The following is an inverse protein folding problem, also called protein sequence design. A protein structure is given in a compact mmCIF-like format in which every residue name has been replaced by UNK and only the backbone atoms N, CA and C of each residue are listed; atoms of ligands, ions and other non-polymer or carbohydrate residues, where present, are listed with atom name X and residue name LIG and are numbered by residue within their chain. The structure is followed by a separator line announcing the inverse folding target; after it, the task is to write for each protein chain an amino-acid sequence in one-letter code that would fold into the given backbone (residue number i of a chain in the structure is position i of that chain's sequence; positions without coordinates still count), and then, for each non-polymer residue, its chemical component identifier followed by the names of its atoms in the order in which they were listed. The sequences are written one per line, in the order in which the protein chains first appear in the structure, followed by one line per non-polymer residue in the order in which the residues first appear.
data_IF_656558316197
#
_entry.id   IF_656558316197
#
_cell.length_a   1.000
_cell.length_b   1.000
_cell.length_c   1.000
_cell.angle_alpha   90.00
_cell.angle_beta   90.00
_cell.angle_gamma   90.00
#
_symmetry.space_group_name_H-M   'P 1'
#
loop_
_entity.id
_entity.type
_entity.pdbx_description
1 polymer ?
#
# COMPACT_ATOMS: atom_id res chain seq x y z
N UNK A 1 -9.41 -24.72 -27.76
CA UNK A 1 -10.30 -23.50 -27.14
C UNK A 1 -9.17 -22.61 -26.48
N UNK A 2 -8.23 -21.55 -27.08
CA UNK A 2 -7.40 -20.83 -26.58
C UNK A 2 -8.29 -19.44 -25.74
N UNK A 3 -8.59 -19.38 -24.69
CA UNK A 3 -9.17 -18.19 -23.47
C UNK A 3 -7.94 -17.35 -23.72
N UNK A 4 -8.60 -15.85 -24.61
CA UNK A 4 -7.40 -14.84 -24.53
C UNK A 4 -6.91 -14.38 -23.15
N UNK A 5 -5.40 -14.15 -23.35
CA UNK A 5 -4.85 -13.87 -22.56
C UNK A 5 -5.34 -12.03 -22.09
N UNK A 6 -5.62 -11.45 -22.81
CA UNK A 6 -6.15 -9.73 -22.72
C UNK A 6 -6.89 -9.57 -21.83
N UNK A 7 -8.18 -9.96 -22.04
CA UNK A 7 -8.99 -9.77 -20.98
C UNK A 7 -8.91 -9.33 -19.69
N UNK A 8 -7.51 -10.56 -19.47
CA UNK A 8 -7.45 -10.82 -17.80
C UNK A 8 -6.66 -9.81 -17.47
N UNK A 9 -5.57 -9.08 -18.32
CA UNK A 9 -4.65 -8.01 -17.95
C UNK A 9 -5.43 -6.79 -18.03
N UNK A 10 -6.61 -6.59 -18.47
CA UNK A 10 -7.55 -5.43 -18.72
C UNK A 10 -7.99 -4.94 -17.30
N UNK A 11 -9.14 -6.34 -16.93
CA UNK A 11 -9.24 -5.63 -15.89
C UNK A 11 -8.48 -5.58 -14.18
N UNK A 12 -6.90 -6.08 -14.40
CA UNK A 12 -6.17 -5.90 -13.35
C UNK A 12 -5.49 -4.40 -13.62
N UNK A 13 -5.98 -4.13 -14.76
CA UNK A 13 -5.11 -2.51 -14.25
C UNK A 13 -6.70 -1.65 -13.91
N UNK A 14 -7.77 -2.13 -14.58
CA UNK A 14 -8.88 -1.07 -13.86
C UNK A 14 -9.23 -0.74 -12.64
N UNK A 15 -8.23 -1.88 -12.20
CA UNK A 15 -8.44 -2.34 -10.65
C UNK A 15 -7.70 -1.52 -9.75
N UNK A 16 -6.53 -0.84 -10.41
CA UNK A 16 -5.30 0.00 -9.71
C UNK A 16 -6.05 0.87 -8.38
N UNK A 17 -6.67 2.10 -9.36
CA UNK A 17 -7.57 3.47 -8.59
C UNK A 17 -8.41 2.56 -7.26
N UNK A 18 -8.84 1.77 -7.92
CA UNK A 18 -10.19 1.33 -6.56
C UNK A 18 -9.16 1.19 -5.61
N UNK A 19 -8.06 -0.05 -5.55
CA UNK A 19 -6.84 -0.42 -4.39
C UNK A 19 -6.34 1.04 -3.74
N UNK A 20 -6.13 1.77 -4.57
CA UNK A 20 -5.13 3.12 -4.06
C UNK A 20 -6.15 3.71 -3.31
N UNK A 21 -7.84 3.48 -3.58
CA UNK A 21 -8.81 4.66 -2.94
C UNK A 21 -8.98 3.72 -1.13
N UNK A 22 -8.66 2.07 -1.51
CA UNK A 22 -9.23 1.31 -0.70
C UNK A 22 -8.30 1.52 0.60
N UNK A 23 -6.78 1.76 -0.12
CA UNK A 23 -5.35 2.08 1.00
C UNK A 23 -5.80 3.59 1.84
N UNK A 24 -6.03 4.15 0.77
CA UNK A 24 -6.36 5.67 1.77
C UNK A 24 -7.58 5.97 3.11
N UNK A 25 -8.46 4.56 3.45
CA UNK A 25 -9.14 5.02 4.24
C UNK A 25 -8.63 4.51 5.68
N UNK A 26 -8.92 4.27 6.63
CA UNK A 26 -8.48 5.07 7.77
C UNK A 26 -7.65 3.53 8.83
N UNK A 27 -6.63 4.09 9.14
CA UNK A 27 -5.83 2.68 9.64
C UNK A 27 -6.63 1.42 10.42
N UNK A 28 -7.70 1.82 11.41
CA UNK A 28 -8.99 0.74 11.73
C UNK A 28 -9.66 0.47 10.68
N UNK A 29 -10.09 1.00 9.72
CA UNK A 29 -10.90 0.36 8.86
C UNK A 29 -9.70 -1.20 7.98
N UNK A 30 -8.66 -0.57 7.83
CA UNK A 30 -7.79 -1.28 6.51
C UNK A 30 -7.23 -2.23 7.67
N UNK A 31 -7.09 -2.38 9.30
CA UNK A 31 -6.41 -3.07 10.14
C UNK A 31 -7.66 -4.34 10.01
N UNK A 32 -9.51 -3.73 9.96
CA UNK A 32 -9.94 -4.64 10.58
C UNK A 32 -10.68 -5.28 9.11
N UNK A 33 -9.98 -4.79 7.96
CA UNK A 33 -10.32 -5.96 6.56
C UNK A 33 -9.33 -6.47 6.16
N UNK A 34 -7.88 -5.84 6.27
CA UNK A 34 -6.75 -6.35 5.33
C UNK A 34 -5.92 -6.72 6.87
N UNK A 35 -5.72 -6.36 7.99
CA UNK A 35 -5.09 -6.68 8.92
C UNK A 35 -3.45 -7.15 8.39
N UNK A 36 -2.21 -7.72 8.81
CA UNK A 36 -1.40 -7.73 8.31
C UNK A 36 -1.05 -8.06 6.74
N UNK A 37 -2.14 -8.10 6.16
CA UNK A 37 -1.99 -8.56 4.75
C UNK A 37 -1.44 -7.10 4.11
N UNK A 38 -1.49 -5.86 4.79
CA UNK A 38 -0.99 -4.38 4.37
C UNK A 38 0.70 -4.70 4.18
N UNK A 39 1.35 -5.43 5.27
CA UNK A 39 2.66 -5.23 5.72
C UNK A 39 3.25 -5.96 4.36
N UNK A 40 2.61 -7.67 4.82
CA UNK A 40 3.00 -9.24 3.97
C UNK A 40 2.72 -9.14 2.86
N UNK A 41 2.13 -8.57 2.28
CA UNK A 41 1.71 -9.17 0.17
C UNK A 41 1.04 -7.77 -0.29
N UNK A 42 1.00 -6.77 0.07
CA UNK A 42 -0.12 -5.50 -0.81
C UNK A 42 0.95 -4.84 -1.39
N UNK A 43 2.36 -4.92 -1.59
CA UNK A 43 3.27 -4.12 -2.31
C UNK A 43 3.38 -4.73 -3.75
N UNK A 44 3.31 -6.42 -4.18
CA UNK A 44 3.20 -7.53 -4.77
C UNK A 44 1.60 -7.13 -5.55
N UNK A 45 0.76 -6.78 -4.88
CA UNK A 45 -1.19 -6.87 -4.84
C UNK A 45 -0.31 -5.74 -6.18
N UNK A 46 0.04 -4.29 -5.58
CA UNK A 46 0.07 -2.93 -6.20
C UNK A 46 1.02 -3.16 -7.39
N UNK A 47 2.10 -3.57 -7.14
CA UNK A 47 2.73 -4.12 -8.34
C UNK A 47 2.41 -4.88 -9.64
N UNK A 48 1.67 -5.89 -9.27
CA UNK A 48 0.46 -6.85 -10.77
C UNK A 48 -0.54 -6.18 -10.75
N UNK A 49 -1.55 -4.66 -10.55
CA UNK A 49 -2.21 -4.62 -11.05
C UNK A 49 -1.36 -2.69 -10.87
N UNK A 50 -0.62 -2.59 -11.33
CA UNK A 50 0.31 -1.31 -11.84
C UNK A 50 -0.28 -0.31 -13.10
N UNK A 51 -0.84 0.30 -13.01
CA UNK A 51 -1.44 0.77 -14.48
C UNK A 51 -0.66 1.75 -15.38
N UNK A 52 0.53 2.47 -14.82
CA UNK A 52 1.65 2.67 -15.17
C UNK A 52 1.31 4.54 -14.77
N UNK A 53 0.39 4.88 -14.05
CA UNK A 53 0.67 6.05 -13.46
C UNK A 53 1.32 6.54 -11.88
N UNK A 54 2.58 6.33 -12.04
CA UNK A 54 3.82 6.44 -10.85
C UNK A 54 3.07 7.99 -9.94
N UNK A 55 2.46 8.89 -10.68
CA UNK A 55 1.93 10.32 -9.56
C UNK A 55 0.96 9.66 -8.75
N UNK A 56 0.20 8.66 -9.06
CA UNK A 56 -0.79 8.03 -7.93
C UNK A 56 -0.36 7.68 -6.67
N UNK A 57 0.70 6.98 -7.06
CA UNK A 57 2.01 5.93 -6.29
C UNK A 57 2.54 7.04 -5.69
N UNK A 58 3.06 7.97 -6.06
CA UNK A 58 3.82 9.25 -5.39
C UNK A 58 2.87 10.33 -4.39
N UNK A 59 1.97 10.34 -5.04
CA UNK A 59 0.85 10.76 -4.01
C UNK A 59 0.01 10.28 -3.12
N UNK A 60 0.13 9.00 -3.03
CA UNK A 60 -0.65 8.20 -2.05
C UNK A 60 0.68 8.16 -0.97
N UNK A 61 2.11 8.22 -1.30
CA UNK A 61 3.07 8.40 0.02
C UNK A 61 3.24 9.48 0.61
N UNK A 62 3.28 10.56 -0.32
CA UNK A 62 3.16 12.25 0.43
C UNK A 62 1.98 12.18 0.84
N UNK A 63 1.46 11.32 0.90
CA UNK A 63 -0.17 12.22 1.64
C UNK A 63 0.32 11.73 3.49
N UNK A 64 0.51 12.86 4.50
CA UNK A 64 0.94 12.17 5.69
C UNK A 64 -0.85 11.66 6.42
N UNK A 65 -1.97 12.19 5.76
CA UNK A 65 -2.77 11.49 6.58
C UNK A 65 -3.14 10.05 5.99
N UNK A 66 -2.45 8.94 5.12
CA UNK A 66 -2.91 7.92 4.84
C UNK A 66 -1.67 7.33 6.18
N UNK A 67 -1.88 6.18 6.56
CA UNK A 67 -1.29 5.14 7.74
C UNK A 67 0.21 4.87 6.89
N UNK A 68 1.54 4.62 8.14
CA UNK A 68 2.60 4.90 7.85
C UNK A 68 2.92 3.45 7.16
N UNK A 69 2.51 2.48 7.46
CA UNK A 69 3.03 0.97 7.18
C UNK A 69 2.17 0.97 5.54
N UNK A 70 1.07 1.47 4.90
CA UNK A 70 0.67 1.94 3.75
C UNK A 70 1.97 2.45 2.61
N UNK A 71 1.98 3.66 3.65
CA UNK A 71 3.13 4.52 2.79
C UNK A 71 4.64 3.79 2.23
N UNK A 72 4.58 3.29 3.22
CA UNK A 72 6.47 2.35 3.43
C UNK A 72 5.74 1.46 2.44
N UNK A 73 4.76 0.58 2.65
CA UNK A 73 4.31 -0.55 1.57
C UNK A 73 4.49 -0.14 -0.06
N UNK A 74 3.75 1.29 -0.35
CA UNK A 74 3.26 1.77 -1.46
C UNK A 74 5.03 2.14 -1.82
N UNK A 75 5.44 2.60 -0.84
CA UNK A 75 7.06 2.69 -1.80
C UNK A 75 7.89 1.93 -1.56
N UNK A 76 7.68 0.56 -1.36
CA UNK A 76 8.14 -0.54 -1.28
C UNK A 76 7.53 -1.01 -2.91
N UNK A 77 6.62 -0.86 -2.88
CA UNK A 77 5.86 -1.19 -4.87
C UNK A 77 6.55 -0.36 -5.51
N UNK A 78 6.86 0.72 -5.51
CA UNK A 78 7.23 2.09 -6.61
C UNK A 78 8.54 1.45 -6.73
N UNK A 79 9.31 1.11 -5.56
CA UNK A 79 10.52 0.53 -5.80
C UNK A 79 11.12 -0.37 -6.60
N UNK A 80 10.49 -1.28 -6.59
CA UNK A 80 10.37 -2.38 -7.42
C UNK A 80 9.73 -2.51 -8.56
N UNK A 81 8.81 -1.40 -8.98
CA UNK A 81 8.59 -0.91 -10.28
C UNK A 81 9.34 -0.12 -10.87
N UNK A 82 10.00 0.56 -10.10
CA UNK A 82 11.65 1.75 -10.36
C UNK A 82 12.36 0.78 -11.54
N UNK A 83 13.23 -0.31 -10.69
CA UNK A 83 13.74 -1.19 -10.56
C UNK A 83 13.48 -2.31 -11.79
N UNK A 84 12.25 -2.72 -12.26
CA UNK A 84 12.09 -2.97 -13.54
C UNK A 84 11.49 -1.71 -14.40
N UNK A 85 12.01 -0.96 -14.14
CA UNK A 85 11.90 0.04 -15.64
C UNK A 85 10.30 0.58 -16.01
N UNK A 86 9.68 0.28 -15.15
CA UNK A 86 7.72 0.68 -14.99
C UNK A 86 8.01 2.22 -14.86
N UNK A 87 8.58 2.35 -13.67
CA UNK A 87 8.74 3.85 -13.29
C UNK A 87 9.73 4.48 -13.70
N UNK A 88 10.53 5.12 -14.32
CA UNK A 88 11.31 5.92 -15.07
C UNK A 88 12.33 6.44 -13.64
N UNK A 89 13.44 5.96 -13.49
CA UNK A 89 14.21 6.20 -12.81
C UNK A 89 14.95 7.65 -12.05
N UNK A 90 14.78 8.74 -12.86
CA UNK A 90 15.33 9.64 -12.46
C UNK A 90 14.02 10.77 -12.03
N UNK A 91 12.70 9.91 -12.39
CA UNK A 91 11.75 10.50 -11.54
C UNK A 91 11.77 9.72 -10.21
N UNK A 92 11.70 8.94 -9.73
CA UNK A 92 11.59 8.07 -8.46
C UNK A 92 12.92 8.71 -7.48
N UNK A 93 13.85 9.22 -8.02
CA UNK A 93 15.26 10.11 -7.55
C UNK A 93 14.74 11.44 -7.26
N UNK A 94 13.87 11.72 -8.65
CA UNK A 94 13.56 13.46 -7.87
C UNK A 94 12.41 12.91 -6.98
N UNK A 95 11.55 11.98 -6.48
CA UNK A 95 10.46 11.96 -5.94
C UNK A 95 11.24 11.69 -4.29
N UNK A 96 12.17 10.84 -4.23
CA UNK A 96 12.80 10.64 -3.14
C UNK A 96 14.09 11.68 -2.53
N UNK A 97 14.45 12.25 -3.46
CA UNK A 97 14.95 13.88 -2.60
C UNK A 97 13.81 14.59 -2.33
N UNK A 98 12.63 14.99 -3.45
CA UNK A 98 11.58 15.51 -2.81
C UNK A 98 11.01 15.27 -1.12
N UNK A 99 11.14 14.07 -1.23
CA UNK A 99 10.59 13.08 0.25
C UNK A 99 11.10 14.00 1.45
N UNK A 100 12.74 14.18 1.12
CA UNK A 100 13.13 14.62 2.13
C UNK A 100 13.46 15.43 2.08
N UNK A 101 13.78 17.06 1.40
CA UNK A 101 13.75 17.74 1.48
C UNK A 101 12.13 19.04 1.81
N UNK A 102 11.08 18.60 1.61
CA UNK A 102 10.04 19.00 1.42
C UNK A 102 9.15 18.39 2.83
N UNK A 103 10.09 17.25 3.78
CA UNK A 103 9.56 16.53 4.96
C UNK A 103 7.66 15.78 4.55
N UNK A 104 8.00 15.09 4.00
CA UNK A 104 6.74 14.63 3.51
C UNK A 104 6.59 13.29 4.19
N UNK A 105 6.86 12.95 5.61
CA UNK A 105 7.18 12.22 6.82
C UNK A 105 6.85 12.96 7.87
N UNK A 106 5.87 12.43 9.17
CA UNK A 106 6.89 13.30 10.36
C UNK A 106 8.42 12.57 11.12
N UNK A 107 9.02 12.89 12.11
CA UNK A 107 9.89 12.40 12.36
C UNK A 107 9.66 11.36 13.10
N UNK A 108 10.35 10.19 12.99
CA UNK A 108 10.05 8.62 13.49
C UNK A 108 8.99 7.88 13.37
N UNK A 109 8.31 8.59 11.70
CA UNK A 109 7.48 7.77 10.78
C UNK A 109 7.73 6.40 10.22
N UNK A 110 7.55 5.54 9.75
CA UNK A 110 7.82 4.45 9.21
C UNK A 110 8.22 4.75 7.55
N UNK A 111 7.31 5.78 7.37
CA UNK A 111 7.46 6.04 5.61
C UNK A 111 9.05 6.30 5.27
N UNK A 112 9.96 6.34 6.58
CA UNK A 112 11.54 7.11 6.27
C UNK A 112 11.90 5.57 6.16
N UNK A 113 11.39 4.00 6.32
CA UNK A 113 12.16 2.77 6.64
C UNK A 113 11.85 2.58 5.21
N UNK A 114 11.17 2.83 4.18
CA UNK A 114 10.39 2.20 2.37
C UNK A 114 11.59 3.81 2.17
N UNK A 115 11.52 4.67 2.64
CA UNK A 115 12.43 5.85 1.98
C UNK A 115 13.27 5.67 1.76
N UNK A 116 14.80 5.12 2.77
CA UNK A 116 15.87 5.03 2.90
C UNK A 116 15.98 3.48 1.98
N UNK A 117 15.58 2.18 2.15
CA UNK A 117 15.16 0.94 1.63
C UNK A 117 15.21 1.37 -0.05
N UNK A 118 14.02 2.06 -0.42
CA UNK A 118 14.16 2.55 -1.64
C UNK A 118 15.36 3.22 -2.56
N UNK A 119 16.20 3.95 -1.75
CA UNK A 119 17.74 4.43 -1.90
C UNK A 119 18.26 2.95 -1.88
N UNK A 120 18.46 2.47 -1.03
CA UNK A 120 19.79 1.74 -0.71
C UNK A 120 19.75 0.38 -2.11
N UNK A 121 18.34 -0.27 -2.24
CA UNK A 121 17.70 -1.24 -3.30
C UNK A 121 17.74 -0.60 -4.80
N UNK A 122 18.21 0.72 -4.81
CA UNK A 122 17.48 1.43 -6.32
C UNK A 122 18.91 1.50 -6.67
N UNK A 123 20.39 1.67 -5.54
CA UNK A 123 21.62 2.12 -5.96
C UNK A 123 21.70 3.15 -5.89
N UNK A 124 20.89 4.14 -5.25
CA UNK A 124 20.75 5.29 -5.48
C UNK A 124 21.97 6.11 -4.81
N UNK A 125 23.42 5.85 -4.92
CA UNK A 125 24.72 6.56 -4.05
C UNK A 125 24.75 8.12 -3.55
N UNK A 126 24.12 8.58 -4.72
CA UNK A 126 24.43 10.23 -4.80
C UNK A 126 23.13 10.37 -3.79
N UNK A 127 22.22 9.92 -3.02
CA UNK A 127 21.08 10.33 -2.24
C UNK A 127 21.77 9.85 -0.71
N UNK A 128 23.16 8.95 -1.04
CA UNK A 128 23.19 8.47 0.42
C UNK A 128 23.62 9.56 1.53
N UNK A 129 24.00 11.00 1.20
CA UNK A 129 24.49 11.93 2.09
C UNK A 129 23.13 12.53 2.60
N UNK A 130 21.93 11.71 2.20
CA UNK A 130 20.46 12.36 2.81
C UNK A 130 19.97 11.64 3.90
N UNK A 131 20.25 10.55 3.40
CA UNK A 131 19.74 9.18 3.99
C UNK A 131 21.09 9.05 6.02
N UNK A 132 22.03 9.46 5.85
CA UNK A 132 23.30 10.05 6.50
C UNK A 132 22.59 11.42 7.77
N UNK A 133 22.10 12.28 6.91
CA UNK A 133 21.69 13.66 7.66
C UNK A 133 20.38 13.17 8.15
N UNK A 134 19.21 12.81 7.91
CA UNK A 134 17.81 11.92 8.21
C UNK A 134 17.88 11.27 9.39
N UNK A 135 19.46 10.08 9.40
CA UNK A 135 19.09 9.58 10.73
C UNK A 135 19.79 10.14 11.70
N UNK A 136 21.23 11.36 11.28
CA UNK A 136 21.45 12.10 12.42
C UNK A 136 20.72 13.00 12.60
N UNK A 137 19.53 13.25 12.35
CA UNK A 137 18.27 14.28 13.02
C UNK A 137 17.57 13.57 13.33
N UNK A 138 17.39 12.22 13.65
CA UNK A 138 16.49 11.08 14.52
C UNK A 138 15.56 11.03 13.63
N UNK A 139 14.83 11.51 12.14
CA UNK A 139 13.98 11.29 11.35
C UNK A 139 13.55 9.99 11.66
N UNK A 140 14.57 8.85 11.39
CA UNK A 140 14.23 7.61 11.02
C UNK A 140 13.90 6.84 12.44
N UNK A 141 12.64 6.26 12.06
CA UNK A 141 12.64 5.00 13.61
C UNK A 141 13.26 4.37 13.91
N UNK A 142 13.85 4.15 15.34
CA UNK A 142 15.04 3.51 16.20
C UNK A 142 14.22 2.21 16.11
N UNK A 143 15.04 1.00 16.02
CA UNK A 143 15.44 -0.37 16.41
C UNK A 143 14.18 -1.48 15.56
N UNK A 144 14.15 -0.40 14.42
CA UNK A 144 13.67 -1.91 13.25
C UNK A 144 14.70 -1.53 11.87
N UNK A 145 15.95 -1.00 12.29
CA UNK A 145 17.07 -1.04 11.34
C UNK A 145 18.12 -0.41 12.00
N UNK A 146 19.10 -1.12 11.72
CA UNK A 146 20.96 -0.33 11.73
C UNK A 146 21.11 0.70 10.59
N UNK A 147 21.55 1.56 10.97
CA UNK A 147 22.35 2.75 9.20
C UNK A 147 23.21 1.29 8.90
N UNK A 148 23.76 0.44 8.79
CA UNK A 148 24.83 -0.25 8.35
C UNK A 148 23.93 -0.95 7.60
N UNK A 149 22.82 -1.47 7.66
CA UNK A 149 21.84 -2.50 7.02
C UNK A 149 21.42 -1.44 5.82
N UNK A 150 21.11 -0.36 5.85
CA UNK A 150 21.09 0.70 4.56
C UNK A 150 22.55 0.68 3.82
N UNK A 151 23.52 0.93 4.44
CA UNK A 151 25.17 0.71 3.81
C UNK A 151 24.79 -1.03 3.04
N UNK A 152 24.94 -1.72 3.74
CA UNK A 152 25.26 -3.19 3.09
C UNK A 152 24.26 -3.35 1.74
N UNK A 153 22.99 -3.22 1.82
CA UNK A 153 21.98 -3.08 0.95
C UNK A 153 22.28 -2.05 -0.31
N UNK A 154 22.81 -0.52 -0.04
CA UNK A 154 23.15 0.05 -1.14
C UNK A 154 24.82 -0.61 -1.99
N UNK A 155 25.34 -1.09 -1.06
CA UNK A 155 26.58 -1.94 -1.43
C UNK A 155 26.15 -3.13 -2.40
N UNK A 156 25.17 -3.66 -2.00
CA UNK A 156 24.60 -5.03 -2.68
C UNK A 156 23.94 -4.69 -3.73
N UNK A 157 23.11 -3.38 -3.96
CA UNK A 157 22.98 -3.06 -5.10
C UNK A 157 23.96 -2.71 -5.90
N UNK A 158 24.62 -2.05 -6.05
CA UNK A 158 25.66 -1.58 -6.59
C UNK A 158 26.73 -2.47 -7.35
N UNK A 159 27.12 -3.80 -6.27
CA UNK A 159 28.12 -5.06 -6.95
C UNK A 159 26.73 -5.98 -7.90
N UNK A 160 25.69 -6.06 -7.67
CA UNK A 160 24.89 -6.83 -8.30
C UNK A 160 23.13 -6.31 -8.52
N UNK A 161 23.34 -5.67 -9.61
CA UNK A 161 22.33 -4.32 -9.65
C UNK A 161 20.64 -5.68 -10.65
N UNK A 162 20.91 -6.66 -10.86
CA UNK A 162 20.09 -7.50 -11.39
C UNK A 162 19.74 -8.61 -10.20
N UNK A 163 20.21 -8.56 -9.16
CA UNK A 163 19.79 -9.78 -8.15
C UNK A 163 18.56 -8.97 -7.86
N UNK A 164 17.25 -9.78 -8.26
CA UNK A 164 16.27 -9.65 -7.80
C UNK A 164 15.97 -10.60 -6.38
N UNK A 165 16.63 -11.88 -6.59
CA UNK A 165 16.06 -12.95 -4.99
C UNK A 165 17.01 -11.80 -3.76
N UNK A 166 17.81 -11.82 -3.68
CA UNK A 166 18.42 -11.50 -2.26
C UNK A 166 17.68 -10.04 -2.06
N UNK A 167 17.88 -9.17 -3.12
CA UNK A 167 17.60 -7.59 -2.61
C UNK A 167 15.55 -7.10 -3.21
N UNK A 168 15.00 -8.06 -3.54
CA UNK A 168 13.34 -7.60 -4.02
C UNK A 168 12.61 -8.86 -2.96
N UNK A 169 12.57 -10.08 -3.55
CA UNK A 169 11.70 -11.41 -2.93
C UNK A 169 12.43 -11.49 -1.68
N UNK A 170 13.12 -11.49 -0.71
CA UNK A 170 13.79 -11.43 0.33
C UNK A 170 12.95 -10.22 1.31
N UNK A 171 12.84 -9.10 0.50
CA UNK A 171 11.79 -8.05 1.30
C UNK A 171 9.97 -8.20 0.65
N UNK A 172 9.75 -9.15 0.19
CA UNK A 172 8.74 -9.54 0.24
C UNK A 172 8.26 -8.56 -1.11
N UNK A 173 9.20 -8.10 -1.64
CA UNK A 173 8.70 -6.95 -3.04
C UNK A 173 9.05 -7.93 -4.74
N UNK A 174 7.88 -7.75 -5.56
CA UNK A 174 7.99 -8.66 -6.69
C UNK A 174 6.41 -8.88 -7.33
N UNK A 175 6.31 -9.06 -8.55
CA UNK A 175 5.02 -9.90 -8.60
C UNK A 175 4.16 -11.67 -7.76
N UNK A 176 3.28 -11.23 -8.19
CA UNK A 176 2.77 -12.44 -7.55
C UNK A 176 2.91 -13.56 -8.21
N UNK A 177 3.80 -14.92 -8.25
CA UNK A 177 3.86 -15.92 -9.65
C UNK A 177 3.21 -17.24 -8.48
N UNK A 178 3.60 -17.48 -7.50
CA UNK A 178 2.84 -18.68 -6.78
C UNK A 178 2.21 -17.71 -5.34
N UNK A 179 0.11 -18.25 -5.53
CA UNK A 179 -0.33 -17.58 -4.43
C UNK A 179 -0.53 -18.35 -3.49
N UNK A 180 0.23 -19.41 -3.23
CA UNK A 180 0.27 -20.46 -2.21
C UNK A 180 1.86 -20.20 -0.89
N UNK A 181 2.86 -19.22 -1.66
CA UNK A 181 4.16 -18.95 -1.30
C UNK A 181 3.52 -17.63 -0.70
N UNK A 182 3.00 -16.86 -1.76
CA UNK A 182 2.50 -15.09 -0.96
C UNK A 182 1.40 -15.38 -0.15
N UNK A 183 0.78 -16.25 0.18
CA UNK A 183 0.11 -16.48 1.33
C UNK A 183 0.47 -16.94 2.36
N UNK A 184 1.56 -17.85 2.48
CA UNK A 184 2.75 -18.30 3.92
C UNK A 184 2.45 -17.79 4.90
N UNK A 185 2.25 -16.69 5.11
CA UNK A 185 2.38 -15.80 6.00
C UNK A 185 1.17 -15.72 6.85
N UNK A 186 -0.10 -16.47 6.48
CA UNK A 186 -1.38 -16.50 6.92
C UNK A 186 -1.52 -17.68 7.93
N UNK A 187 -0.54 -18.65 6.85
CA UNK A 187 -0.07 -20.33 7.63
C UNK A 187 -0.33 -19.97 9.27
N UNK A 188 0.12 -18.84 9.71
CA UNK A 188 0.63 -18.73 11.23
C UNK A 188 -0.77 -17.61 11.88
N UNK A 189 -1.17 -17.01 11.24
CA UNK A 189 -2.13 -15.97 11.38
C UNK A 189 -3.39 -16.84 12.29
N UNK A 190 -3.60 -18.21 11.64
CA UNK A 190 -4.99 -18.83 12.19
C UNK A 190 -5.29 -19.77 13.00
N UNK A 191 -3.70 -19.64 13.91
CA UNK A 191 -3.78 -21.15 15.19
C UNK A 191 -3.46 -20.00 16.26
N UNK A 192 -4.17 -19.09 17.39
CA UNK A 192 -4.10 -18.91 18.14
C UNK A 192 -2.91 -19.83 18.79
N UNK A 193 -2.12 -19.43 19.69
CA UNK A 193 -1.53 -20.60 20.42
C UNK A 193 -1.90 -20.79 21.66
N UNK A 194 -1.42 -22.07 22.28
CA UNK A 194 -2.71 -22.79 23.31
C UNK A 194 -2.54 -21.77 24.34
N UNK A 195 -1.72 -20.86 25.34
CA UNK A 195 -2.22 -19.90 25.68
C UNK A 195 -3.04 -18.39 25.10
N UNK A 196 -3.42 -18.59 24.01
CA UNK A 196 -4.87 -17.94 23.48
C UNK A 196 -5.99 -17.94 23.46
N UNK A 197 -6.02 -19.06 23.68
CA UNK A 197 -7.38 -19.97 24.17
C UNK A 197 -7.69 -20.01 25.44
N UNK A 198 -6.69 -19.48 26.34
CA UNK A 198 -6.95 -19.38 27.79
C UNK A 198 -7.48 -17.58 28.03
N UNK A 199 -6.74 -16.80 26.96
CA UNK A 199 -7.60 -15.73 27.21
C UNK A 199 -8.57 -14.74 26.87
N UNK A 200 -9.21 -14.44 28.32
CA UNK A 200 -10.83 -14.78 27.45
C UNK A 200 -11.44 -13.75 26.64
N UNK A 201 -12.25 -14.48 25.84
CA UNK A 201 -12.69 -13.52 24.53
C UNK A 201 -13.01 -12.17 25.21
N UNK A 202 -12.77 -11.07 24.66
CA UNK A 202 -12.99 -10.12 24.76
C UNK A 202 -14.58 -9.32 24.67
N UNK A 203 -15.55 -8.90 25.77
CA UNK A 203 -16.96 -8.67 25.85
C UNK A 203 -17.53 -8.43 24.54
N UNK A 204 -16.65 -7.96 23.41
CA UNK A 204 -17.25 -7.66 22.33
C UNK A 204 -16.60 -8.32 21.40
N UNK A 205 -16.89 -8.93 20.38
CA UNK A 205 -15.98 -9.39 19.02
C UNK A 205 -16.65 -8.62 17.87
N UNK A 206 -15.82 -8.93 16.50
CA UNK A 206 -16.50 -8.83 15.05
C UNK A 206 -17.56 -9.41 14.68
N UNK A 207 -18.02 -10.59 15.60
CA UNK A 207 -18.98 -11.60 15.92
C UNK A 207 -20.27 -10.78 16.40
N UNK A 208 -20.08 -10.10 17.04
CA UNK A 208 -21.22 -9.60 17.47
C UNK A 208 -22.05 -7.87 16.32
N UNK A 209 -21.09 -7.82 15.89
CA UNK A 209 -21.76 -6.65 14.76
C UNK A 209 -21.72 -7.21 13.68
N UNK A 210 -21.60 -8.58 13.02
CA UNK A 210 -22.03 -9.48 11.82
C UNK A 210 -23.49 -9.45 11.25
N UNK A 211 -24.35 -9.31 12.66
CA UNK A 211 -25.67 -9.17 12.12
C UNK A 211 -25.62 -7.86 11.11
N UNK A 212 -25.33 -6.90 11.68
CA UNK A 212 -24.94 -5.55 11.09
C UNK A 212 -24.20 -5.74 9.94
N UNK A 213 -23.13 -6.20 9.34
CA UNK A 213 -22.05 -5.99 8.64
C UNK A 213 -22.89 -7.09 7.46
N UNK A 214 -24.04 -8.01 8.01
CA UNK A 214 -24.26 -8.79 6.99
C UNK A 214 -26.11 -8.42 6.57
N UNK A 215 -26.36 -7.55 7.44
CA UNK A 215 -27.59 -7.12 6.96
C UNK A 215 -27.50 -6.36 5.22
N UNK A 216 -28.82 -6.43 5.20
CA UNK A 216 -29.43 -6.18 3.55
C UNK A 216 -29.16 -4.77 3.76
N UNK A 217 -28.21 -3.63 2.96
CA UNK A 217 -28.27 -2.42 3.17
C UNK A 217 -29.92 -2.08 2.51
N UNK A 218 -30.53 -1.39 3.13
CA UNK A 218 -31.94 -1.00 2.75
C UNK A 218 -31.52 0.82 2.07
N UNK A 219 -31.91 0.82 0.85
CA UNK A 219 -31.74 2.07 0.76
C UNK A 219 -32.47 2.86 0.42
N UNK A 220 -32.90 3.86 1.49
CA UNK A 220 -33.57 4.62 2.44
C UNK A 220 -34.57 5.67 1.22
N UNK A 221 -33.95 6.01 -0.18
CA UNK A 221 -34.40 6.27 -0.95
C UNK A 221 -35.16 5.75 -2.40
N UNK A 222 -35.24 4.33 -2.26
CA UNK A 222 -36.03 3.47 -2.64
C UNK A 222 -37.44 4.19 -3.48
N UNK A 223 -38.14 4.69 -2.85
CA UNK A 223 -39.27 4.92 -3.34
C UNK A 223 -39.16 6.27 -4.19
N UNK A 224 -38.11 7.15 -4.07
CA UNK A 224 -38.34 8.30 -4.90
C UNK A 224 -37.53 7.92 -6.44
N UNK A 225 -38.61 8.38 -7.54
CA UNK A 225 -38.44 8.24 -8.67
C UNK A 225 -37.42 8.98 -9.60
N UNK A 226 -36.99 8.72 -10.46
CA UNK A 226 -35.99 9.11 -11.22
C UNK A 226 -36.63 10.79 -11.84
N UNK A 227 -37.65 10.66 -11.83
CA UNK A 227 -38.59 11.95 -12.32
C UNK A 227 -39.13 12.77 -10.69
N UNK A 228 -38.68 11.93 -9.75
CA UNK A 228 -39.42 13.18 -8.69
C UNK A 228 -38.65 14.07 -8.31
N UNK A 229 -38.97 14.79 -7.12
CA UNK A 229 -38.52 16.03 -6.58
C UNK A 229 -37.11 15.27 -5.77
N UNK A 230 -36.00 15.49 -5.48
CA UNK A 230 -34.73 15.66 -5.43
C UNK A 230 -34.95 15.49 -4.10
N UNK A 231 -34.60 14.24 -3.30
CA UNK A 231 -34.73 14.52 -1.31
C UNK A 231 -33.51 15.48 -0.89
N UNK A 232 -32.62 15.77 -1.53
CA UNK A 232 -31.52 16.93 -1.13
C UNK A 232 -31.99 18.34 -1.60
N UNK A 233 -33.37 18.51 -1.68
CA UNK A 233 -33.57 19.89 -1.45
C UNK A 233 -33.31 20.58 -2.52
N UNK A 234 -32.71 20.55 -3.43
CA UNK A 234 -32.13 21.32 -5.01
C UNK A 234 -33.42 21.63 -5.59
N UNK A 235 -34.63 21.34 -5.39
CA UNK A 235 -35.69 21.76 -5.91
C UNK A 235 -36.07 21.20 -7.52
N UNK A 236 -34.60 20.53 -7.66
CA UNK A 236 -34.43 19.74 -9.16
C UNK A 236 -35.36 18.22 -9.53
N UNK A 237 -35.08 17.54 -10.40
CA UNK A 237 -35.77 16.21 -10.45
C UNK A 237 -34.65 14.94 -10.29
N UNK A 238 -34.76 14.17 -9.51
CA UNK A 238 -33.50 13.43 -9.28
C UNK A 238 -32.69 12.82 -10.22
N UNK A 239 -33.43 12.91 -11.76
CA UNK A 239 -32.04 12.87 -12.90
C UNK A 239 -31.08 13.76 -12.92
N UNK A 240 -31.59 14.69 -12.56
CA UNK A 240 -30.98 16.26 -12.63
C UNK A 240 -30.07 17.18 -11.70
N UNK A 241 -30.00 15.92 -10.50
CA UNK A 241 -29.19 16.28 -9.20
C UNK A 241 -28.81 15.11 -8.57
N UNK A 242 -29.22 14.63 -8.05
CA UNK A 242 -28.08 13.04 -6.91
C UNK A 242 -28.15 11.88 -7.73
N UNK A 243 -29.28 12.04 -8.91
CA UNK A 243 -29.03 10.51 -10.01
C UNK A 243 -28.47 11.17 -11.26
N UNK A 244 -27.90 12.51 -11.55
CA UNK A 244 -27.74 12.80 -12.63
C UNK A 244 -25.70 11.97 -12.61
N UNK A 245 -25.94 11.17 -13.94
CA UNK A 245 -24.94 10.49 -14.17
C UNK A 245 -23.83 11.79 -14.78
#
# INVERSE_FOLDING_TARGET
MEIEPALHQLDRVEAFRPLLRLLRRSEHELDGLLGDAVTEGMARVVAGMFDGDADALFSLISDRSVDQFVRDTILGAATFLTWEGRIERDRMRDFLERFHADRLADDDDFAWIGWLEAIAWLGLRDLAPLVHSAWDDGRVPLGMLELSDFEDDLLAAEQSPNDIEDRFKRAGLGYIDDVLEALEWSRHAGYPDEEDWQSPLPEKTWLDELPSLTAPVTNPLRHVGRNDSCPCGSGKKSKKCCLAN
#
